data_IF_738663432170
#
_entry.id   IF_738663432170
#
_cell.length_a   1.000
_cell.length_b   1.000
_cell.length_c   1.000
_cell.angle_alpha   90.00
_cell.angle_beta   90.00
_cell.angle_gamma   90.00
#
_symmetry.space_group_name_H-M   'P 1'
#
loop_
_entity.id
_entity.type
_entity.pdbx_description
1 polymer ?
#
# COMPACT_ATOMS: atom_id res chain seq x y z
N UNK A 1 -24.64 -7.21 -10.42
CA UNK A 1 -23.27 -6.56 -10.24
C UNK A 1 -23.52 -5.58 -11.41
N UNK A 2 -22.90 -4.61 -10.80
CA UNK A 2 -22.60 -3.23 -11.49
C UNK A 2 -21.59 -3.64 -12.46
N UNK A 3 -21.12 -3.31 -13.71
CA UNK A 3 -19.93 -2.71 -14.80
C UNK A 3 -18.95 -1.87 -14.26
N UNK A 4 -18.07 -1.94 -14.05
CA UNK A 4 -17.04 -1.25 -13.50
C UNK A 4 -16.23 -1.05 -15.10
N UNK A 5 -15.92 0.91 -15.00
CA UNK A 5 -15.58 1.24 -16.00
C UNK A 5 -14.49 2.32 -15.60
N UNK A 6 -13.73 2.48 -16.56
CA UNK A 6 -12.52 3.49 -15.99
C UNK A 6 -13.66 5.27 -15.80
N UNK A 7 -14.76 5.42 -16.92
CA UNK A 7 -15.93 6.75 -16.62
C UNK A 7 -16.37 6.63 -14.97
N UNK A 8 -16.40 5.23 -14.50
CA UNK A 8 -16.73 5.35 -13.09
C UNK A 8 -15.79 5.49 -11.73
N UNK A 9 -14.53 4.97 -12.18
CA UNK A 9 -13.24 5.25 -11.34
C UNK A 9 -13.16 6.58 -11.29
N UNK A 10 -12.96 7.52 -12.56
CA UNK A 10 -13.05 8.93 -12.71
C UNK A 10 -14.02 9.80 -11.38
N UNK A 11 -14.95 9.22 -11.83
CA UNK A 11 -16.29 10.06 -11.47
C UNK A 11 -16.75 9.66 -9.90
N UNK A 12 -16.54 8.77 -9.99
CA UNK A 12 -16.73 7.55 -8.39
C UNK A 12 -16.01 7.60 -7.07
N UNK A 13 -14.76 7.41 -7.80
CA UNK A 13 -13.55 6.89 -6.80
C UNK A 13 -12.30 8.29 -7.24
N UNK A 14 -12.42 9.15 -7.58
CA UNK A 14 -11.50 9.79 -7.81
C UNK A 14 -10.08 9.64 -8.08
N UNK A 15 -10.11 8.83 -9.01
CA UNK A 15 -9.25 8.14 -10.16
C UNK A 15 -8.05 9.21 -10.34
N UNK A 16 -8.60 10.36 -11.16
CA UNK A 16 -7.41 10.98 -11.06
C UNK A 16 -6.66 12.23 -9.75
N UNK A 17 -7.43 12.06 -8.65
CA UNK A 17 -7.12 12.86 -7.22
C UNK A 17 -6.07 11.90 -6.90
N UNK A 18 -6.53 10.40 -6.95
CA UNK A 18 -5.15 8.92 -6.25
C UNK A 18 -4.40 9.59 -7.07
N UNK A 19 -4.40 9.34 -8.40
CA UNK A 19 -3.08 9.98 -9.32
C UNK A 19 -2.19 11.16 -8.90
N UNK A 20 -2.30 11.96 -8.80
CA UNK A 20 -2.15 13.35 -9.22
C UNK A 20 -1.77 13.64 -7.37
N UNK A 21 -2.44 13.24 -6.43
CA UNK A 21 -1.73 13.58 -4.86
C UNK A 21 -1.29 12.01 -4.66
N UNK A 22 -0.93 11.26 -4.75
CA UNK A 22 0.01 10.00 -4.46
C UNK A 22 1.03 10.76 -3.93
N UNK A 23 1.61 10.02 -2.41
CA UNK A 23 2.69 10.73 -1.89
C UNK A 23 3.58 9.78 -1.87
N UNK A 24 3.17 8.21 -1.82
CA UNK A 24 4.40 7.35 -2.26
C UNK A 24 4.32 7.12 -3.68
N UNK A 25 4.83 5.64 -3.79
CA UNK A 25 5.06 5.11 -5.15
C UNK A 25 4.15 4.47 -5.56
N UNK A 26 2.61 3.93 -4.66
CA UNK A 26 1.46 3.28 -4.51
C UNK A 26 0.57 4.33 -4.23
N UNK A 27 -0.83 3.87 -4.60
CA UNK A 27 -2.39 4.22 -3.86
C UNK A 27 -3.50 3.26 -4.22
N UNK A 28 -4.68 3.39 -3.24
CA UNK A 28 -5.36 1.99 -3.78
C UNK A 28 -6.59 2.75 -3.39
N UNK A 29 -7.53 2.28 -4.58
CA UNK A 29 -9.10 2.56 -4.28
C UNK A 29 -9.90 1.38 -4.11
N UNK A 30 -10.93 1.46 -3.03
CA UNK A 30 -11.79 0.36 -2.83
C UNK A 30 -12.59 0.14 -3.66
N UNK A 31 -12.85 -1.33 -4.23
CA UNK A 31 -14.17 -1.39 -4.68
C UNK A 31 -15.17 -2.29 -4.44
N UNK A 32 -15.07 -1.99 -3.42
CA UNK A 32 -16.53 -3.39 -2.26
C UNK A 32 -17.57 -2.92 -3.15
N UNK A 33 -18.34 -2.32 -4.36
CA UNK A 33 -19.76 -2.63 -4.53
C UNK A 33 -19.57 -2.96 -5.61
N UNK A 34 -18.20 -3.91 -6.30
CA UNK A 34 -17.95 -4.41 -7.73
C UNK A 34 -17.24 -5.54 -6.91
N UNK A 35 -17.61 -6.99 -7.84
CA UNK A 35 -16.78 -7.69 -7.90
C UNK A 35 -16.49 -8.67 -9.25
N UNK A 36 -14.97 -8.22 -9.58
CA UNK A 36 -14.69 -8.74 -10.83
C UNK A 36 -13.92 -10.22 -11.12
N UNK A 37 -14.63 -10.77 -12.21
CA UNK A 37 -13.41 -11.44 -12.44
C UNK A 37 -12.50 -11.68 -13.27
N UNK A 38 -11.70 -12.46 -13.13
CA UNK A 38 -9.95 -12.57 -13.95
C UNK A 38 -10.06 -11.85 -14.89
N UNK A 39 -10.59 -12.24 -15.68
CA UNK A 39 -11.06 -11.37 -17.34
C UNK A 39 -11.48 -10.16 -17.33
N UNK A 40 -12.37 -9.66 -16.77
CA UNK A 40 -12.61 -8.67 -16.26
C UNK A 40 -11.74 -7.44 -15.86
N UNK A 41 -10.51 -7.89 -14.72
CA UNK A 41 -9.66 -6.93 -14.22
C UNK A 41 -8.87 -7.11 -15.03
N UNK A 42 -7.95 -8.07 -15.78
CA UNK A 42 -7.17 -8.03 -17.14
C UNK A 42 -7.46 -6.71 -18.19
N UNK A 43 -8.85 -6.67 -18.33
CA UNK A 43 -9.51 -5.94 -19.75
C UNK A 43 -9.27 -4.28 -18.87
N UNK A 44 -9.77 -4.12 -17.82
CA UNK A 44 -10.04 -2.78 -16.74
C UNK A 44 -8.32 -2.57 -16.88
N UNK A 45 -7.48 -3.77 -16.30
CA UNK A 45 -6.14 -2.13 -16.10
C UNK A 45 -5.58 -2.54 -17.50
N UNK A 46 -5.71 -3.61 -18.13
CA UNK A 46 -4.87 -2.82 -19.75
C UNK A 46 -5.78 -1.40 -20.24
N UNK A 47 -7.14 -1.39 -20.42
CA UNK A 47 -7.51 -0.20 -20.31
C UNK A 47 -6.92 1.21 -19.94
N UNK A 48 -6.50 0.84 -18.33
CA UNK A 48 -6.20 2.03 -17.41
C UNK A 48 -4.77 2.11 -17.79
N UNK A 49 -3.66 1.19 -18.43
CA UNK A 49 -2.50 1.47 -18.83
C UNK A 49 -2.44 1.76 -19.53
N UNK A 50 -3.23 1.60 -20.78
CA UNK A 50 -3.38 2.82 -22.16
C UNK A 50 -3.85 3.80 -22.01
N UNK A 51 -4.87 4.35 -21.06
CA UNK A 51 -4.90 5.61 -20.96
C UNK A 51 -3.68 6.60 -20.04
N UNK A 52 -2.90 5.98 -19.03
CA UNK A 52 -2.16 6.20 -17.95
C UNK A 52 -0.88 5.58 -17.92
N UNK A 53 -0.43 5.88 -19.73
CA UNK A 53 1.25 4.82 -19.48
C UNK A 53 2.42 5.14 -18.35
N UNK A 54 1.88 6.41 -18.12
CA UNK A 54 2.77 6.31 -15.86
C UNK A 54 2.66 5.51 -15.12
N UNK A 55 1.48 4.34 -15.08
CA UNK A 55 0.89 3.86 -14.34
C UNK A 55 1.20 2.16 -14.34
N UNK A 56 0.89 1.69 -13.59
CA UNK A 56 0.54 0.45 -13.78
C UNK A 56 -0.53 0.12 -12.82
N UNK A 57 -1.57 -0.80 -12.85
CA UNK A 57 -2.88 -0.96 -12.38
C UNK A 57 -2.94 -2.72 -12.40
N UNK A 58 -3.31 -2.63 -10.70
CA UNK A 58 -4.24 -4.64 -10.30
C UNK A 58 -5.09 -4.13 -9.67
N UNK A 59 -6.24 -5.51 -9.60
CA UNK A 59 -6.99 -5.56 -9.26
C UNK A 59 -6.51 -6.91 -8.48
N UNK A 60 -6.40 -6.36 -6.49
CA UNK A 60 -6.11 -7.54 -5.90
C UNK A 60 -7.03 -7.71 -4.37
N UNK A 61 -7.17 -8.68 -4.08
CA UNK A 61 -8.19 -9.35 -3.39
C UNK A 61 -7.79 -8.98 -2.23
N UNK A 62 -8.80 -8.16 -1.09
CA UNK A 62 -8.22 -7.81 0.14
C UNK A 62 -9.38 -8.51 1.01
N UNK A 63 -9.19 -8.60 2.59
CA UNK A 63 -9.97 -9.04 3.48
C UNK A 63 -10.02 -10.82 3.13
N UNK A 64 -8.80 -11.22 2.90
CA UNK A 64 -9.02 -12.97 2.88
C UNK A 64 -9.80 -13.04 1.60
N UNK A 65 -10.04 -11.93 0.49
CA UNK A 65 -11.00 -12.47 -0.57
C UNK A 65 -11.85 -11.98 -0.71
N UNK A 66 -12.65 -11.84 0.55
CA UNK A 66 -14.30 -10.99 0.06
C UNK A 66 -14.24 -9.63 -0.54
N UNK A 67 -13.45 -9.00 -0.83
CA UNK A 67 -13.27 -7.74 -1.00
C UNK A 67 -11.83 -7.40 -2.30
N UNK A 68 -11.90 -6.30 -2.96
CA UNK A 68 -11.12 -6.23 -3.57
C UNK A 68 -10.29 -4.50 -4.10
N UNK A 69 -8.95 -4.22 -3.88
CA UNK A 69 -9.09 -2.95 -4.14
C UNK A 69 -8.17 -2.69 -5.62
N UNK A 70 -8.53 -1.82 -6.49
CA UNK A 70 -7.46 -1.35 -7.09
C UNK A 70 -6.29 -0.72 -7.35
N UNK A 71 -5.40 -1.70 -7.36
CA UNK A 71 -3.81 -0.82 -6.71
C UNK A 71 -3.45 -0.23 -8.10
N UNK A 72 -2.91 1.24 -7.47
CA UNK A 72 -2.69 2.34 -8.74
C UNK A 72 -0.93 1.98 -8.25
N UNK A 73 -0.17 1.51 -8.92
CA UNK A 73 1.61 2.34 -9.02
C UNK A 73 2.11 3.55 -10.03
N UNK A 74 2.95 3.61 -9.85
CA UNK A 74 3.35 5.32 -10.55
C UNK A 74 5.07 4.48 -10.99
N UNK A 75 5.10 3.88 -12.23
CA UNK A 75 5.80 3.36 -12.29
C UNK A 75 7.60 3.80 -12.28
N UNK A 76 7.89 5.59 -12.05
CA UNK A 76 8.91 6.32 -11.88
C UNK A 76 9.35 6.27 -10.42
N UNK A 77 8.17 6.49 -9.83
CA UNK A 77 8.50 6.82 -8.15
C UNK A 77 8.79 5.54 -7.36
N UNK A 78 8.14 4.04 -8.20
CA UNK A 78 8.82 2.72 -7.78
C UNK A 78 10.19 2.33 -8.12
N UNK A 79 10.32 2.72 -9.12
CA UNK A 79 11.96 2.64 -9.52
C UNK A 79 12.89 3.16 -9.01
N UNK A 80 12.43 4.59 -8.48
CA UNK A 80 13.23 5.23 -7.64
C UNK A 80 13.48 4.63 -6.31
N UNK A 81 12.27 4.46 -5.55
CA UNK A 81 12.06 3.64 -4.00
C UNK A 81 12.86 2.06 -4.67
N UNK A 82 12.92 1.81 -5.65
CA UNK A 82 13.46 0.22 -5.97
C UNK A 82 15.12 0.58 -5.60
N UNK A 83 15.77 1.59 -6.77
CA UNK A 83 16.76 2.04 -6.29
C UNK A 83 17.66 2.28 -4.90
N UNK A 84 16.62 2.63 -3.71
CA UNK A 84 17.05 2.98 -2.43
C UNK A 84 17.60 1.33 -2.08
N UNK A 85 18.88 1.43 -1.24
CA UNK A 85 19.19 0.18 -0.55
C UNK A 85 18.22 -0.42 0.65
N UNK A 86 18.39 -1.20 0.58
CA UNK A 86 17.17 -1.96 1.71
C UNK A 86 17.99 -2.76 2.87
N UNK A 87 18.57 -2.26 3.56
CA UNK A 87 19.98 -2.62 5.04
C UNK A 87 18.84 -3.28 6.10
N UNK A 88 17.63 -3.05 5.74
CA UNK A 88 16.65 -3.90 7.56
C UNK A 88 15.59 -4.33 6.80
N UNK A 89 15.19 -4.82 7.86
CA UNK A 89 14.10 -5.97 7.83
C UNK A 89 13.07 -5.37 8.28
N UNK A 90 11.48 -5.13 8.21
CA UNK A 90 10.85 -4.80 9.20
C UNK A 90 10.74 -5.58 10.40
N UNK A 91 11.05 -6.69 11.17
CA UNK A 91 11.46 -7.42 12.36
C UNK A 91 12.28 -6.55 13.05
N UNK A 92 13.40 -6.13 12.65
CA UNK A 92 14.11 -5.01 13.23
C UNK A 92 13.82 -3.79 13.79
N UNK A 93 12.74 -3.31 13.28
CA UNK A 93 12.02 -2.27 13.93
C UNK A 93 11.12 -2.69 15.60
N UNK A 94 10.21 -3.74 15.23
CA UNK A 94 9.78 -4.58 16.40
C UNK A 94 11.04 -5.14 17.02
N UNK A 95 11.93 -5.58 16.85
CA UNK A 95 13.14 -5.95 17.65
C UNK A 95 13.50 -4.75 18.48
N UNK A 96 13.85 -3.78 17.81
CA UNK A 96 14.41 -2.64 18.93
C UNK A 96 13.79 -1.65 19.51
N UNK A 97 12.19 -1.76 19.26
CA UNK A 97 11.28 -1.37 20.17
C UNK A 97 10.97 -2.29 21.41
N UNK A 98 11.31 -3.76 21.42
CA UNK A 98 10.96 -4.69 22.49
C UNK A 98 11.73 -4.48 23.44
N UNK A 99 13.33 -4.04 23.17
CA UNK A 99 14.56 -3.96 23.32
C UNK A 99 14.48 -2.59 24.44
N UNK A 100 13.78 -1.90 23.55
CA UNK A 100 13.66 -0.32 24.58
C UNK A 100 12.34 0.06 25.41
N UNK A 101 11.71 -0.67 25.09
CA UNK A 101 10.18 -0.86 25.98
C UNK A 101 9.54 -2.07 26.53
N UNK A 102 10.18 -3.50 26.36
CA UNK A 102 10.04 -4.43 26.74
C UNK A 102 8.39 -4.84 26.50
N UNK A 103 7.89 -4.53 25.51
CA UNK A 103 6.38 -4.61 24.92
C UNK A 103 6.68 -5.28 24.08
N UNK A 104 5.12 -5.75 23.51
CA UNK A 104 5.14 -6.02 22.41
C UNK A 104 4.10 -5.25 21.30
N UNK A 105 3.89 -4.79 20.20
CA UNK A 105 2.95 -4.37 19.52
C UNK A 105 2.34 -5.38 19.27
N UNK A 106 1.00 -5.20 18.80
CA UNK A 106 -0.47 -6.20 18.21
C UNK A 106 0.43 -5.57 16.14
N UNK A 107 1.05 -4.78 16.01
CA UNK A 107 1.22 -4.68 14.89
C UNK A 107 2.24 -5.61 14.23
N UNK A 108 3.03 -6.33 15.30
CA UNK A 108 3.72 -7.53 14.86
C UNK A 108 3.25 -8.87 14.52
N UNK A 109 1.79 -9.42 15.09
CA UNK A 109 0.85 -10.22 13.97
C UNK A 109 0.41 -9.95 12.71
N UNK A 110 0.45 -8.70 12.20
CA UNK A 110 -0.30 -8.45 11.10
C UNK A 110 1.19 -7.79 9.80
N UNK A 111 2.45 -7.94 10.25
CA UNK A 111 3.42 -7.48 9.64
C UNK A 111 3.94 -8.61 9.23
N UNK A 112 4.84 -8.27 7.91
CA UNK A 112 5.62 -9.18 7.52
C UNK A 112 6.98 -8.93 7.54
N UNK A 113 7.37 -9.45 9.00
CA UNK A 113 8.15 -9.76 9.51
C UNK A 113 10.03 -9.47 8.65
N UNK A 114 9.99 -10.36 7.55
CA UNK A 114 10.62 -10.21 6.66
C UNK A 114 10.84 -9.43 5.50
N UNK A 115 9.67 -8.67 5.15
CA UNK A 115 10.27 -7.20 4.72
C UNK A 115 10.97 -6.41 4.39
N UNK A 116 12.01 -6.35 3.28
CA UNK A 116 13.10 -5.55 3.59
C UNK A 116 12.77 -3.88 3.44
N UNK A 117 13.26 -2.79 3.97
CA UNK A 117 12.95 -1.69 4.11
C UNK A 117 14.17 -1.03 4.22
N UNK A 118 14.35 0.22 4.12
CA UNK A 118 14.80 1.34 3.63
C UNK A 118 15.37 1.80 5.59
N UNK A 119 16.69 2.63 5.17
CA UNK A 119 16.69 2.55 6.90
C UNK A 119 16.33 4.42 7.18
N UNK A 120 15.59 4.94 5.80
CA UNK A 120 14.86 6.00 6.57
C UNK A 120 13.56 5.10 7.10
N UNK A 121 13.40 4.58 6.58
CA UNK A 121 11.39 3.70 7.11
C UNK A 121 12.20 3.00 8.32
N UNK A 122 12.84 2.92 8.33
CA UNK A 122 12.86 1.85 9.76
C UNK A 122 13.26 2.81 10.98
N UNK A 123 14.07 4.17 10.85
CA UNK A 123 14.19 5.32 11.51
C UNK A 123 12.56 6.21 11.69
N UNK A 124 12.00 6.32 10.63
CA UNK A 124 10.42 6.90 11.16
C UNK A 124 9.70 5.52 11.72
N UNK A 125 9.45 4.53 11.33
CA UNK A 125 8.91 3.46 11.90
C UNK A 125 9.27 3.50 13.95
N UNK A 126 10.36 3.23 13.99
CA UNK A 126 11.05 3.58 15.60
C UNK A 126 10.33 4.75 15.90
N UNK A 127 10.69 6.26 15.48
CA UNK A 127 10.22 6.95 16.37
C UNK A 127 8.99 7.16 16.10
N UNK A 128 8.00 6.87 15.28
CA UNK A 128 6.41 6.96 15.68
C UNK A 128 6.26 5.78 16.59
N UNK A 129 6.71 4.91 16.82
CA UNK A 129 5.91 3.94 17.98
C UNK A 129 6.78 4.57 18.91
N UNK A 130 8.19 4.74 19.25
CA UNK A 130 7.96 5.62 20.69
C UNK A 130 7.65 6.34 20.81
N UNK A 131 6.90 7.22 19.83
CA UNK A 131 6.08 8.37 20.62
C UNK A 131 5.04 8.25 20.81
N UNK A 132 3.93 7.10 20.62
CA UNK A 132 3.30 6.45 21.05
C UNK A 132 3.14 5.36 22.26
N UNK A 133 4.31 4.60 22.00
CA UNK A 133 4.56 4.18 23.43
C UNK A 133 4.89 5.00 24.49
N UNK A 134 5.52 6.08 24.44
CA UNK A 134 5.51 6.73 25.33
C UNK A 134 4.24 8.09 25.76
N UNK A 135 3.27 8.10 25.14
CA UNK A 135 2.46 8.32 25.03
C UNK A 135 0.77 7.60 26.00
N UNK A 136 0.76 6.09 25.72
CA UNK A 136 0.20 5.42 26.96
C UNK A 136 1.04 5.74 27.82
N UNK A 137 1.98 6.15 28.38
CA UNK A 137 2.21 5.55 30.07
C UNK A 137 2.29 7.00 30.69
N UNK A 138 2.03 8.12 30.00
CA UNK A 138 1.82 9.68 30.79
C UNK A 138 0.37 9.19 31.05
#
# INVERSE_FOLDING_TARGET
>A
MRELTIELLVKKHNLLEEIEDMSGYSSRICLDDYYLEEHEMIILCNELENTYEGFSFEVVPVFGGFAQDLLITNRKKKTEYDAIPKTKKRGDVFKALHEKHSTITSAMFSANLNEAITEKEYESQIEFYDFLMNQIRD
#
